data_IF_228407947213
#
_entry.id   IF_228407947213
#
_cell.length_a   1.000
_cell.length_b   1.000
_cell.length_c   1.000
_cell.angle_alpha   90.00
_cell.angle_beta   90.00
_cell.angle_gamma   90.00
#
_symmetry.space_group_name_H-M   'P 1'
#
loop_
_entity.id
_entity.type
_entity.pdbx_description
1 polymer ?
#
# COMPACT_ATOMS: atom_id res chain seq x y z
N UNK A 1 6.97 5.84 -23.81
CA UNK A 1 6.48 6.98 -24.59
C UNK A 1 6.90 8.50 -23.77
N UNK A 2 7.20 9.69 -24.28
CA UNK A 2 7.88 10.64 -23.86
C UNK A 2 6.59 11.02 -22.86
N UNK A 3 6.30 10.89 -21.53
CA UNK A 3 5.49 11.37 -20.14
C UNK A 3 5.97 12.75 -20.16
N UNK A 4 4.72 13.61 -20.14
CA UNK A 4 4.66 14.93 -19.96
C UNK A 4 4.98 15.64 -18.69
N UNK A 5 5.48 14.60 -17.46
CA UNK A 5 5.57 14.92 -16.38
C UNK A 5 6.83 14.85 -15.98
N UNK A 6 7.69 15.03 -14.70
CA UNK A 6 8.95 14.58 -14.01
C UNK A 6 8.43 13.32 -13.24
N UNK A 7 9.36 12.60 -13.07
CA UNK A 7 9.02 10.99 -12.18
C UNK A 7 10.78 11.14 -11.79
N UNK A 8 10.59 10.56 -9.99
CA UNK A 8 11.35 11.13 -9.05
C UNK A 8 10.21 10.82 -7.39
N UNK A 9 11.75 10.62 -6.79
CA UNK A 9 10.98 10.15 -5.58
C UNK A 9 11.11 11.63 -5.00
N UNK A 10 11.51 12.59 -5.22
CA UNK A 10 11.05 13.97 -4.66
C UNK A 10 9.35 14.70 -4.41
N UNK A 11 8.74 13.19 -5.44
CA UNK A 11 7.44 13.74 -5.93
C UNK A 11 6.35 12.86 -4.65
N UNK A 12 6.98 12.22 -3.99
CA UNK A 12 6.71 10.89 -3.12
C UNK A 12 5.72 11.79 -2.19
N UNK A 13 5.40 12.40 -1.17
CA UNK A 13 5.34 13.43 -0.92
C UNK A 13 4.32 14.41 -1.07
N UNK A 14 3.32 14.28 -2.34
CA UNK A 14 2.88 15.07 -3.15
C UNK A 14 1.38 14.86 -2.59
N UNK A 15 1.00 15.83 -2.48
CA UNK A 15 -0.94 15.57 -1.94
C UNK A 15 -1.38 16.22 -2.95
N UNK A 16 -2.16 16.11 -3.76
CA UNK A 16 -3.81 16.63 -4.52
C UNK A 16 -4.24 17.14 -3.99
N UNK A 17 -4.93 17.96 -3.38
CA UNK A 17 -6.00 18.50 -2.54
C UNK A 17 -7.13 18.59 -3.55
N UNK A 18 -8.52 18.70 -2.75
CA UNK A 18 -9.92 18.84 -3.75
C UNK A 18 -9.84 19.86 -4.85
N UNK A 19 -8.91 20.93 -4.55
CA UNK A 19 -9.16 22.14 -5.35
C UNK A 19 -8.09 22.20 -6.48
N UNK A 20 -7.18 21.68 -6.34
CA UNK A 20 -6.08 21.21 -7.43
C UNK A 20 -6.41 19.97 -8.20
N UNK A 21 -7.14 19.17 -7.64
CA UNK A 21 -7.29 17.97 -8.26
C UNK A 21 -8.45 18.18 -9.77
N UNK A 22 -7.66 17.52 -10.78
CA UNK A 22 -8.49 17.72 -12.32
C UNK A 22 -9.19 16.51 -12.00
N UNK A 23 -9.30 15.02 -11.75
CA UNK A 23 -9.76 13.91 -11.81
C UNK A 23 -9.56 12.80 -10.39
N UNK A 24 -10.37 12.64 -9.66
CA UNK A 24 -10.15 11.40 -8.51
C UNK A 24 -10.58 9.92 -9.01
N UNK A 25 -9.75 8.82 -8.68
CA UNK A 25 -9.83 7.71 -9.38
C UNK A 25 -10.07 6.88 -8.40
N UNK A 26 -11.02 5.89 -7.37
CA UNK A 26 -11.11 5.74 -6.38
C UNK A 26 -11.59 6.41 -5.20
N UNK A 27 -11.14 6.04 -4.43
CA UNK A 27 -11.00 7.17 -3.01
C UNK A 27 -12.69 6.87 -2.12
N UNK A 28 -12.63 7.68 -1.38
CA UNK A 28 -14.03 7.08 -0.24
C UNK A 28 -15.43 7.32 -1.08
N UNK A 29 -15.42 8.28 -1.75
CA UNK A 29 -16.71 8.73 -2.10
C UNK A 29 -17.14 7.43 -3.84
N UNK A 30 -16.59 6.67 -3.84
CA UNK A 30 -16.56 5.71 -5.04
C UNK A 30 -16.72 4.09 -4.37
N UNK A 31 -17.19 3.27 -5.06
CA UNK A 31 -17.98 2.27 -4.41
C UNK A 31 -16.81 1.06 -4.69
N UNK A 32 -16.34 0.96 -6.64
CA UNK A 32 -15.84 -0.14 -6.67
C UNK A 32 -14.10 0.47 -7.07
N UNK A 33 -12.96 0.40 -6.61
CA UNK A 33 -11.73 0.79 -6.43
C UNK A 33 -10.94 -0.64 -6.12
N UNK A 34 -9.76 -0.71 -7.02
CA UNK A 34 -8.93 -1.34 -6.16
C UNK A 34 -7.57 -1.87 -7.49
N UNK A 35 -6.16 -2.69 -6.73
CA UNK A 35 -5.26 -2.79 -7.30
C UNK A 35 -4.94 -4.06 -7.21
N UNK A 36 -4.52 -4.90 -7.91
CA UNK A 36 -4.26 -6.03 -8.09
C UNK A 36 -3.16 -6.61 -8.78
N UNK A 37 -1.88 -6.84 -8.64
CA UNK A 37 -0.48 -7.63 -9.05
C UNK A 37 -0.61 -9.61 -9.02
N UNK A 38 -0.43 -9.65 -10.66
CA UNK A 38 -0.54 -11.10 -10.66
C UNK A 38 0.54 -11.79 -11.25
N UNK A 39 1.23 -12.68 -10.75
CA UNK A 39 2.16 -13.33 -11.55
C UNK A 39 1.96 -14.28 -12.31
N UNK A 40 2.37 -14.55 -13.44
CA UNK A 40 2.28 -15.01 -14.71
C UNK A 40 3.18 -15.64 -15.09
N UNK A 41 3.10 -16.64 -15.97
CA UNK A 41 4.27 -17.36 -17.01
C UNK A 41 4.58 -16.24 -18.23
N UNK A 42 6.04 -16.94 -18.44
CA UNK A 42 6.22 -15.61 -19.94
C UNK A 42 5.44 -15.81 -20.67
N UNK A 43 4.98 -16.46 -21.24
CA UNK A 43 3.66 -17.00 -22.96
C UNK A 43 2.70 -16.24 -22.59
N UNK A 44 2.46 -16.13 -20.86
CA UNK A 44 0.78 -15.54 -20.97
C UNK A 44 0.77 -13.80 -21.08
N UNK A 45 1.71 -13.26 -21.14
CA UNK A 45 1.80 -11.70 -21.09
C UNK A 45 2.72 -11.22 -21.90
N UNK A 46 2.27 -9.81 -22.77
CA UNK A 46 3.38 -9.30 -23.35
C UNK A 46 3.68 -7.86 -22.62
N UNK A 47 5.28 -8.11 -22.77
CA UNK A 47 6.05 -7.36 -21.86
C UNK A 47 5.81 -5.68 -22.75
N UNK A 48 5.48 -4.89 -22.17
CA UNK A 48 5.41 -3.52 -22.58
C UNK A 48 4.06 -3.05 -22.53
N UNK A 49 2.92 -4.08 -22.25
CA UNK A 49 1.41 -3.69 -22.91
C UNK A 49 0.90 -3.14 -22.25
N UNK A 50 0.22 -1.82 -22.61
CA UNK A 50 -0.65 -1.13 -21.70
C UNK A 50 -1.70 -0.82 -22.18
N UNK A 51 -2.96 -1.53 -21.83
CA UNK A 51 -4.30 -1.20 -21.93
C UNK A 51 -5.39 0.01 -20.86
N UNK A 52 -6.01 0.29 -21.58
CA UNK A 52 -7.34 1.13 -20.93
C UNK A 52 -8.26 0.34 -21.12
N UNK A 53 -9.40 0.10 -20.26
CA UNK A 53 -10.68 -0.33 -20.20
C UNK A 53 -11.90 0.59 -19.91
N UNK A 54 -12.22 1.32 -20.50
CA UNK A 54 -13.30 2.48 -20.40
C UNK A 54 -12.48 3.60 -20.30
N UNK A 55 -13.23 5.05 -20.41
CA UNK A 55 -12.92 5.78 -19.95
C UNK A 55 -11.65 6.31 -19.96
N UNK A 56 -11.27 6.79 -20.86
CA UNK A 56 -9.43 7.68 -20.11
C UNK A 56 -9.42 8.85 -19.91
N UNK A 57 -8.12 9.13 -19.04
CA UNK A 57 -8.40 10.87 -18.61
C UNK A 57 -8.70 12.12 -19.14
N UNK A 58 -8.57 12.10 -20.49
CA UNK A 58 -9.44 12.86 -21.39
C UNK A 58 -10.75 13.08 -22.09
N UNK A 59 -11.11 11.82 -21.07
CA UNK A 59 -13.28 11.66 -21.68
C UNK A 59 -13.07 12.07 -20.31
N UNK A 60 -12.80 12.51 -19.31
CA UNK A 60 -13.16 12.66 -17.59
C UNK A 60 -13.45 13.85 -17.47
N UNK A 61 -14.34 14.46 -17.33
CA UNK A 61 -14.82 16.19 -16.61
C UNK A 61 -13.58 16.36 -15.73
N UNK A 62 -13.06 17.94 -15.56
CA UNK A 62 -12.38 18.50 -14.75
C UNK A 62 -13.52 18.18 -13.06
N UNK A 63 -12.72 17.88 -12.22
CA UNK A 63 -13.46 17.70 -10.60
C UNK A 63 -14.19 16.62 -10.37
N UNK A 64 -14.67 15.48 -11.76
CA UNK A 64 -14.94 14.13 -11.70
C UNK A 64 -14.10 13.32 -10.84
N UNK A 65 -15.27 11.91 -10.83
CA UNK A 65 -14.84 10.81 -10.01
C UNK A 65 -14.93 9.43 -10.94
N UNK A 66 -14.03 8.96 -10.41
CA UNK A 66 -14.20 7.60 -11.18
C UNK A 66 -13.93 6.41 -11.22
N UNK A 67 -14.88 4.96 -10.78
CA UNK A 67 -14.14 3.63 -10.47
C UNK A 67 -13.00 3.14 -10.74
N UNK A 68 -12.26 2.73 -10.43
CA UNK A 68 -10.36 2.56 -10.83
C UNK A 68 -10.06 1.15 -10.48
N UNK A 69 -9.69 0.56 -11.71
CA UNK A 69 -9.00 -0.58 -11.27
C UNK A 69 -7.33 -0.35 -11.51
N UNK A 70 -6.21 -0.83 -11.04
CA UNK A 70 -4.82 -1.01 -11.57
C UNK A 70 -4.41 -2.16 -11.53
N UNK A 71 -4.83 -3.31 -12.85
CA UNK A 71 -4.34 -4.67 -12.88
C UNK A 71 -2.87 -4.64 -13.29
N UNK A 72 -1.80 -5.16 -12.35
CA UNK A 72 -0.40 -5.61 -13.08
C UNK A 72 -0.26 -6.89 -13.28
N UNK A 73 0.31 -7.40 -14.59
CA UNK A 73 0.93 -8.67 -14.53
C UNK A 73 2.37 -8.86 -14.59
N UNK A 74 3.02 -9.57 -14.04
CA UNK A 74 4.25 -9.90 -13.96
C UNK A 74 4.86 -10.99 -13.87
N UNK A 75 6.06 -11.45 -15.43
CA UNK A 75 6.65 -12.48 -15.21
C UNK A 75 7.91 -12.69 -15.29
N UNK A 76 8.71 -13.53 -15.11
CA UNK A 76 10.10 -13.52 -14.47
C UNK A 76 10.70 -15.19 -13.60
N UNK A 77 11.62 -15.34 -13.87
CA UNK A 77 12.17 -16.68 -13.58
C UNK A 77 12.08 -16.70 -12.26
N UNK A 78 12.13 -15.05 -11.48
CA UNK A 78 12.41 -15.28 -9.85
C UNK A 78 10.73 -14.81 -9.78
N UNK A 79 9.85 -14.63 -10.45
CA UNK A 79 8.54 -14.23 -10.13
C UNK A 79 7.87 -15.49 -9.85
N UNK A 80 7.76 -15.17 -8.13
CA UNK A 80 7.29 -16.24 -7.50
C UNK A 80 5.59 -15.80 -6.93
N UNK A 81 4.22 -16.30 -6.66
CA UNK A 81 2.91 -15.67 -6.47
C UNK A 81 3.27 -14.85 -4.96
N UNK A 82 4.37 -15.91 -4.44
CA UNK A 82 4.81 -15.13 -3.08
C UNK A 82 5.19 -13.88 -2.89
N UNK A 83 6.06 -13.16 -4.22
CA UNK A 83 6.18 -12.28 -4.33
C UNK A 83 4.69 -11.12 -4.51
N UNK A 84 3.58 -11.61 -5.25
CA UNK A 84 2.40 -10.55 -5.59
C UNK A 84 2.36 -9.79 -4.48
N UNK A 85 1.91 -9.84 -2.81
CA UNK A 85 1.80 -8.44 -2.38
C UNK A 85 2.95 -7.64 -2.09
N UNK A 86 3.97 -8.26 -2.31
CA UNK A 86 5.46 -7.08 -2.55
C UNK A 86 5.58 -6.61 -3.42
N UNK A 87 5.10 -6.64 -4.54
CA UNK A 87 5.43 -6.23 -5.65
C UNK A 87 3.85 -5.06 -6.27
N UNK A 88 3.12 -5.82 -5.49
CA UNK A 88 1.27 -4.87 -5.51
C UNK A 88 1.87 -3.35 -4.40
N UNK A 89 2.49 -3.98 -3.29
CA UNK A 89 2.72 -2.50 -2.50
C UNK A 89 3.39 -1.35 -3.38
N UNK A 90 4.39 -1.79 -4.09
CA UNK A 90 5.29 -0.76 -4.80
C UNK A 90 3.99 0.23 -6.30
N UNK A 91 3.61 -0.37 -6.15
CA UNK A 91 2.39 0.42 -6.67
C UNK A 91 1.94 1.64 -6.62
N UNK A 92 1.87 2.21 -4.53
CA UNK A 92 1.45 2.96 -4.12
C UNK A 92 3.09 4.30 -4.45
N UNK A 93 4.10 3.54 -3.94
CA UNK A 93 5.24 4.34 -4.51
C UNK A 93 5.46 4.97 -5.90
N UNK A 94 5.44 4.10 -7.05
CA UNK A 94 5.78 3.97 -8.31
C UNK A 94 4.50 5.02 -8.72
N UNK A 95 3.46 5.14 -8.31
CA UNK A 95 2.39 6.10 -8.80
C UNK A 95 3.02 7.47 -7.98
N UNK A 96 3.29 7.04 -6.76
CA UNK A 96 3.38 9.08 -6.19
C UNK A 96 5.21 9.55 -6.75
N UNK A 97 5.93 8.57 -7.23
CA UNK A 97 7.26 9.40 -8.39
C UNK A 97 6.71 10.06 -9.16
N UNK A 98 5.51 9.83 -10.08
CA UNK A 98 5.12 10.45 -11.06
C UNK A 98 4.54 12.29 -10.45
N UNK A 99 5.13 13.10 -11.16
CA UNK A 99 4.79 14.21 -10.60
C UNK A 99 2.91 14.99 -10.81
N UNK A 100 2.15 15.04 -9.74
CA UNK A 100 0.76 15.36 -9.95
C UNK A 100 0.38 14.26 -9.61
N UNK A 101 0.41 12.81 -9.38
CA UNK A 101 -0.45 11.71 -9.30
C UNK A 101 -0.30 11.27 -8.08
N UNK A 102 -1.19 11.12 -7.55
CA UNK A 102 -1.18 11.19 -5.57
C UNK A 102 -1.81 9.75 -5.90
N UNK A 103 -1.32 8.56 -5.04
CA UNK A 103 -1.60 6.89 -5.18
C UNK A 103 -1.81 7.32 -3.54
N UNK A 104 -2.78 6.53 -2.87
CA UNK A 104 -3.23 6.05 -1.10
C UNK A 104 -3.52 4.41 -1.11
N UNK A 105 -3.71 4.36 0.33
CA UNK A 105 -4.01 3.01 0.41
C UNK A 105 -3.53 2.20 -0.40
N UNK A 106 -4.53 0.97 -0.73
CA UNK A 106 -3.90 -0.62 -1.32
C UNK A 106 -5.46 -1.45 -1.99
N UNK A 107 -4.96 -2.35 -2.32
CA UNK A 107 -5.97 -3.28 -2.23
C UNK A 107 -7.08 -2.93 -2.77
N UNK A 108 -8.09 -2.88 -2.16
CA UNK A 108 -9.64 -2.88 -3.35
C UNK A 108 -10.27 -1.49 -2.20
N UNK A 109 -9.13 -0.95 -2.03
CA UNK A 109 -9.53 0.58 -1.24
C UNK A 109 -8.52 2.06 -1.75
N UNK A 110 -7.50 2.09 -2.87
CA UNK A 110 -7.22 2.67 -3.31
C UNK A 110 -8.03 4.01 -3.42
N UNK A 111 -6.87 5.06 -3.57
CA UNK A 111 -7.24 6.62 -3.24
C UNK A 111 -6.89 7.37 -4.60
N UNK A 112 -6.88 7.51 -5.16
CA UNK A 112 -5.90 8.52 -6.34
C UNK A 112 -6.20 9.26 -7.24
N UNK A 113 -5.20 10.63 -7.08
CA UNK A 113 -5.78 11.86 -7.88
C UNK A 113 -4.99 12.21 -9.19
N UNK A 114 -5.40 13.10 -10.14
CA UNK A 114 -4.50 13.85 -10.56
C UNK A 114 -4.29 15.47 -10.92
N UNK A 115 -3.58 15.57 -10.55
CA UNK A 115 -4.09 17.12 -10.59
C UNK A 115 -3.90 17.95 -11.84
N UNK A 116 -4.46 19.15 -11.05
CA UNK A 116 -4.96 19.74 -13.21
C UNK A 116 -3.45 20.90 -13.51
N UNK A 117 -2.57 20.70 -12.37
CA UNK A 117 -1.32 21.17 -13.01
C UNK A 117 -1.12 20.34 -14.21
N UNK A 118 -0.52 19.08 -13.81
CA UNK A 118 0.00 17.47 -14.41
C UNK A 118 -0.85 17.36 -15.64
N UNK A 119 -1.91 17.43 -15.35
CA UNK A 119 -3.51 17.60 -16.72
C UNK A 119 -2.86 18.48 -17.69
N UNK A 120 -2.46 19.82 -17.30
CA UNK A 120 -2.50 20.57 -18.32
C UNK A 120 -1.34 20.49 -18.93
N UNK A 121 -0.14 20.15 -18.30
CA UNK A 121 1.43 19.74 -18.89
C UNK A 121 1.36 18.52 -20.13
N UNK A 122 0.23 17.98 -19.79
CA UNK A 122 -0.54 17.24 -21.26
C UNK A 122 -0.56 15.28 -20.47
N UNK A 123 -0.81 15.70 -19.09
CA UNK A 123 -1.05 14.18 -18.80
C UNK A 123 -2.25 13.74 -18.79
N UNK A 124 -2.86 13.29 -20.07
CA UNK A 124 -4.20 13.20 -19.80
C UNK A 124 -4.38 11.49 -21.18
N UNK A 125 -3.43 11.12 -20.47
CA UNK A 125 -4.18 9.27 -20.38
C UNK A 125 -3.08 8.92 -19.78
N UNK A 126 -3.96 7.75 -18.62
CA UNK A 126 -2.98 6.70 -18.03
C UNK A 126 -2.42 6.16 -18.69
N UNK A 127 -2.14 5.85 -19.92
CA UNK A 127 -1.03 5.07 -20.57
C UNK A 127 0.40 5.92 -20.17
N UNK A 128 0.54 6.87 -20.07
CA UNK A 128 1.62 7.49 -19.29
C UNK A 128 2.32 6.95 -17.90
N UNK A 129 1.04 7.09 -17.03
CA UNK A 129 1.10 5.92 -15.90
C UNK A 129 1.69 4.82 -15.76
N UNK A 130 0.84 4.09 -17.17
CA UNK A 130 1.38 2.59 -16.97
C UNK A 130 3.28 2.81 -17.52
N UNK A 131 3.74 3.98 -18.16
CA UNK A 131 4.61 3.89 -18.90
C UNK A 131 5.79 3.87 -17.77
N UNK A 132 4.99 4.71 -16.76
CA UNK A 132 6.02 5.18 -15.47
C UNK A 132 6.19 4.08 -14.67
N UNK A 133 5.06 3.21 -14.85
CA UNK A 133 4.95 2.36 -13.38
C UNK A 133 5.94 1.44 -14.51
N UNK A 134 5.88 0.49 -15.33
CA UNK A 134 6.56 -0.44 -16.28
C UNK A 134 8.13 0.32 -16.17
N UNK A 135 8.48 1.29 -16.15
CA UNK A 135 9.93 1.72 -16.29
C UNK A 135 10.13 1.72 -14.37
N UNK A 136 9.69 2.07 -13.79
CA UNK A 136 10.16 2.19 -12.22
C UNK A 136 10.46 0.30 -11.81
N UNK A 137 9.36 -0.35 -12.00
CA UNK A 137 8.72 -1.55 -11.50
C UNK A 137 10.17 -2.53 -12.19
N UNK A 138 10.61 -2.41 -13.70
CA UNK A 138 11.89 -3.11 -14.06
C UNK A 138 13.27 -2.87 -13.80
N UNK A 139 13.02 -0.94 -13.45
CA UNK A 139 14.88 -0.35 -12.43
C UNK A 139 14.70 -0.84 -11.14
N UNK A 140 14.14 -0.90 -11.06
CA UNK A 140 13.86 -1.37 -9.03
C UNK A 140 13.64 -2.91 -8.58
N UNK A 141 12.64 -3.72 -9.30
CA UNK A 141 12.83 -4.86 -9.59
C UNK A 141 13.19 -5.69 -10.46
N UNK A 142 14.80 -5.84 -11.01
CA UNK A 142 15.19 -6.63 -12.01
C UNK A 142 14.88 -7.77 -12.16
N UNK A 143 14.17 -8.49 -11.34
CA UNK A 143 13.59 -9.97 -11.13
C UNK A 143 12.35 -9.90 -12.47
N UNK A 144 11.63 -8.68 -12.17
CA UNK A 144 10.42 -8.65 -13.49
C UNK A 144 11.19 -8.56 -14.83
N UNK A 145 10.94 -9.50 -15.76
CA UNK A 145 11.30 -9.74 -16.85
C UNK A 145 10.34 -9.44 -17.94
N UNK A 146 9.33 -9.75 -18.06
CA UNK A 146 8.12 -8.71 -18.45
C UNK A 146 6.89 -8.37 -17.45
N UNK A 147 6.52 -7.13 -18.01
CA UNK A 147 5.31 -6.60 -17.48
C UNK A 147 4.51 -6.04 -17.90
N UNK A 148 3.20 -6.25 -17.67
CA UNK A 148 1.81 -5.53 -18.07
C UNK A 148 1.13 -4.85 -17.35
N UNK A 149 0.46 -3.69 -17.81
CA UNK A 149 -0.33 -2.79 -16.93
C UNK A 149 -2.13 -2.94 -17.79
N UNK A 150 -3.21 -3.40 -17.34
CA UNK A 150 -3.69 -2.93 -17.28
C UNK A 150 -4.95 -1.70 -16.80
N UNK A 151 -5.34 -0.94 -16.62
CA UNK A 151 -6.13 0.45 -16.38
C UNK A 151 -7.65 -0.15 -16.42
N UNK A 152 -8.23 -0.17 -15.28
CA UNK A 152 -10.19 -0.68 -15.76
C UNK A 152 -10.46 0.90 -14.82
N UNK A 153 -11.10 1.53 -15.91
CA UNK A 153 -12.35 2.66 -15.60
C UNK A 153 -13.84 2.43 -16.13
N UNK A 154 -14.26 1.81 -16.84
CA UNK A 154 -15.60 1.15 -16.68
C UNK A 154 -16.13 0.53 -15.21
N UNK A 155 -17.49 1.19 -14.86
CA UNK A 155 -17.36 0.75 -13.33
C UNK A 155 -17.91 -0.47 -13.25
N UNK A 156 -18.52 -1.05 -14.18
CA UNK A 156 -19.31 -2.67 -14.13
C UNK A 156 -17.80 -3.50 -14.01
N UNK A 157 -16.81 -2.94 -15.28
CA UNK A 157 -16.04 -3.76 -15.21
C UNK A 157 -14.48 -3.76 -13.99
N UNK A 158 -14.48 -2.77 -13.25
CA UNK A 158 -14.04 -2.27 -11.79
C UNK A 158 -14.88 -3.47 -10.63
N UNK A 159 -16.04 -3.28 -10.34
CA UNK A 159 -17.07 -4.15 -9.34
C UNK A 159 -16.47 -5.56 -9.53
N UNK A 160 -16.56 -6.18 -10.97
CA UNK A 160 -16.08 -7.37 -11.12
C UNK A 160 -14.50 -7.77 -10.88
N UNK A 161 -13.61 -6.93 -11.02
CA UNK A 161 -12.59 -7.08 -11.02
C UNK A 161 -12.09 -6.93 -9.66
N UNK A 162 -12.64 -5.76 -8.83
CA UNK A 162 -12.54 -5.25 -7.03
C UNK A 162 -13.07 -7.14 -6.18
N UNK A 163 -14.16 -7.72 -6.85
CA UNK A 163 -14.67 -8.36 -6.67
C UNK A 163 -14.40 -9.89 -6.32
N UNK A 164 -13.41 -10.28 -7.81
CA UNK A 164 -11.92 -11.42 -8.13
C UNK A 164 -11.18 -10.93 -7.19
N UNK A 165 -10.93 -9.84 -6.80
CA UNK A 165 -9.10 -9.39 -6.55
C UNK A 165 -9.37 -9.43 -4.60
N UNK A 166 -10.44 -9.44 -4.47
CA UNK A 166 -10.92 -9.66 -2.58
C UNK A 166 -10.98 -11.52 -2.53
N UNK A 167 -11.19 -11.87 -3.36
CA UNK A 167 -10.44 -13.59 -2.82
C UNK A 167 -9.28 -13.73 -3.04
N UNK A 168 -8.72 -13.35 -4.00
CA UNK A 168 -6.97 -13.61 -3.58
C UNK A 168 -6.87 -12.92 -2.42
N UNK A 169 -6.74 -11.84 -2.30
CA UNK A 169 -6.53 -11.41 -0.61
C UNK A 169 -6.55 -12.25 0.18
N UNK A 170 -8.12 -12.40 0.15
CA UNK A 170 -8.67 -13.12 1.32
C UNK A 170 -7.72 -14.71 1.71
N UNK A 171 -7.57 -15.32 0.52
CA UNK A 171 -6.06 -16.31 0.41
C UNK A 171 -4.97 -16.16 1.03
N UNK A 172 -4.72 -14.64 0.37
CA UNK A 172 -3.09 -14.50 1.04
C UNK A 172 -2.98 -14.58 2.37
N UNK A 173 -4.38 -13.61 3.04
CA UNK A 173 -3.69 -13.51 3.75
C UNK A 173 -4.50 -14.30 5.04
N UNK A 174 -5.29 -15.95 4.37
CA UNK A 174 -4.83 -17.12 4.91
C UNK A 174 -3.83 -17.93 5.48
N UNK A 175 -2.99 -17.56 4.43
CA UNK A 175 -1.79 -18.45 4.57
C UNK A 175 -0.76 -17.93 5.92
N UNK A 176 -0.89 -16.17 6.30
CA UNK A 176 -0.49 -15.82 7.39
C UNK A 176 -0.94 -16.33 8.83
N UNK A 177 -2.26 -16.72 8.75
CA UNK A 177 -2.82 -16.90 10.32
C UNK A 177 -2.42 -18.50 10.84
N UNK A 178 -1.82 -18.90 9.94
CA UNK A 178 -1.17 -20.35 10.40
C UNK A 178 0.31 -20.22 11.50
N UNK A 179 0.53 -19.31 11.85
CA UNK A 179 1.84 -19.26 12.11
C UNK A 179 1.42 -17.83 13.32
N UNK A 180 2.23 -18.09 14.36
CA UNK A 180 2.09 -17.03 16.06
C UNK A 180 3.21 -16.12 16.12
N UNK A 181 3.19 -15.65 16.97
CA UNK A 181 4.32 -14.76 17.32
C UNK A 181 6.19 -15.71 17.78
N UNK A 182 5.55 -16.56 18.61
CA UNK A 182 6.39 -17.33 19.83
C UNK A 182 6.99 -18.16 18.26
N UNK A 183 6.35 -18.90 17.97
CA UNK A 183 6.84 -19.65 16.11
C UNK A 183 8.09 -19.11 15.63
N UNK A 184 8.36 -17.76 15.21
CA UNK A 184 9.23 -17.12 14.60
C UNK A 184 10.06 -16.76 15.71
N UNK A 185 11.69 -16.51 14.73
CA UNK A 185 12.68 -15.57 15.78
C UNK A 185 12.97 -14.67 15.27
N UNK A 186 12.35 -14.33 14.28
CA UNK A 186 12.52 -12.75 13.28
C UNK A 186 11.42 -12.26 13.34
N UNK A 187 11.39 -10.49 13.44
CA UNK A 187 9.75 -10.14 12.98
C UNK A 187 10.20 -9.06 11.12
N UNK A 188 9.50 -7.95 10.73
CA UNK A 188 9.65 -7.79 10.14
C UNK A 188 9.12 -5.99 10.19
N UNK A 189 10.13 -5.16 9.86
CA UNK A 189 9.94 -3.64 9.72
C UNK A 189 9.20 -2.97 8.44
N UNK A 190 8.58 -2.25 7.95
CA UNK A 190 8.34 -1.35 7.08
C UNK A 190 8.51 0.06 7.52
N UNK A 191 9.22 0.82 6.79
CA UNK A 191 9.38 2.23 6.66
C UNK A 191 8.99 3.24 5.64
N UNK A 192 8.27 2.08 4.47
CA UNK A 192 7.84 2.93 3.30
C UNK A 192 6.85 4.25 3.69
N UNK A 193 6.60 4.41 4.51
CA UNK A 193 5.46 5.26 4.51
C UNK A 193 6.75 6.75 5.42
N UNK A 194 7.30 6.57 5.34
CA UNK A 194 8.05 7.55 6.52
C UNK A 194 8.32 8.72 5.28
N UNK A 195 8.12 8.86 3.80
CA UNK A 195 8.00 10.13 3.26
C UNK A 195 6.98 10.86 3.76
N UNK A 196 6.08 10.27 4.54
CA UNK A 196 4.52 11.71 4.50
C UNK A 196 4.62 11.29 6.17
N UNK A 197 5.24 9.94 6.99
CA UNK A 197 5.21 10.02 8.31
C UNK A 197 6.52 9.44 8.98
N UNK A 198 7.95 10.72 8.96
CA UNK A 198 9.06 10.68 9.24
C UNK A 198 9.64 9.54 9.78
N UNK A 199 9.15 9.95 11.48
CA UNK A 199 9.07 8.78 12.53
C UNK A 199 8.50 7.70 12.77
N UNK A 200 7.59 7.55 11.72
CA UNK A 200 6.71 6.01 11.69
C UNK A 200 7.59 5.07 11.52
N UNK A 201 7.24 3.75 12.20
CA UNK A 201 7.93 2.50 11.90
C UNK A 201 6.68 1.57 12.04
N UNK A 202 6.52 1.03 11.40
CA UNK A 202 5.61 -0.71 10.79
C UNK A 202 6.63 -1.49 11.79
N UNK A 203 6.19 -2.37 12.66
CA UNK A 203 6.79 -3.74 13.22
C UNK A 203 5.41 -5.05 12.91
N UNK A 204 6.02 -5.74 11.70
CA UNK A 204 4.94 -6.74 11.17
C UNK A 204 5.05 -8.34 11.76
N UNK A 205 4.41 -9.08 12.49
CA UNK A 205 4.65 -10.04 12.91
C UNK A 205 3.48 -10.85 12.78
N UNK A 206 3.46 -12.18 12.00
CA UNK A 206 2.75 -13.29 11.92
C UNK A 206 1.26 -13.28 12.90
N UNK A 207 1.12 -12.35 14.14
CA UNK A 207 -0.09 -12.52 14.87
C UNK A 207 -0.61 -11.23 14.52
N UNK A 208 0.32 -10.09 13.74
CA UNK A 208 -0.21 -8.55 13.45
C UNK A 208 0.42 -8.38 12.48
N UNK A 209 -0.48 -8.26 11.31
CA UNK A 209 0.12 -7.75 10.20
C UNK A 209 0.27 -5.63 9.50
N UNK A 210 0.57 -4.96 9.05
CA UNK A 210 0.90 -4.28 8.84
C UNK A 210 -0.43 -3.30 8.94
N UNK A 211 0.09 -1.72 9.50
CA UNK A 211 -1.71 -1.36 9.89
C UNK A 211 -2.29 -1.04 8.68
N UNK A 212 -2.06 -0.50 7.23
CA UNK A 212 -2.44 -0.64 6.02
C UNK A 212 -2.90 -1.75 5.40
N UNK A 213 -3.25 -2.88 6.11
CA UNK A 213 -3.39 -3.98 5.51
C UNK A 213 -2.93 -4.81 4.32
N UNK A 214 -1.19 -4.56 4.22
CA UNK A 214 -0.91 -4.93 2.47
C UNK A 214 0.34 -5.70 3.00
N UNK A 215 0.68 -5.55 3.77
CA UNK A 215 2.15 -6.62 4.11
C UNK A 215 1.84 -7.46 5.47
N UNK A 216 1.69 -8.76 5.37
CA UNK A 216 1.78 -9.62 6.39
C UNK A 216 3.09 -10.32 6.81
N UNK A 217 3.75 -11.01 7.31
CA UNK A 217 4.69 -11.84 7.80
C UNK A 217 5.77 -12.13 7.21
N UNK A 218 4.85 -13.24 6.12
CA UNK A 218 5.39 -13.63 5.14
C UNK A 218 5.78 -12.20 3.89
N UNK A 219 4.95 -11.93 3.49
CA UNK A 219 5.43 -10.87 2.44
C UNK A 219 6.66 -10.08 2.56
N UNK A 220 6.50 -9.58 3.98
CA UNK A 220 7.43 -9.20 4.80
C UNK A 220 9.17 -9.61 4.61
N UNK A 221 8.60 -10.88 4.71
CA UNK A 221 10.03 -11.90 4.82
C UNK A 221 10.62 -11.61 3.34
N UNK A 222 9.53 -12.09 2.16
CA UNK A 222 9.95 -11.96 1.15
C UNK A 222 9.97 -10.34 0.29
N UNK A 223 9.97 -9.74 1.00
CA UNK A 223 10.44 -8.00 0.81
C UNK A 223 11.51 -7.91 1.02
N UNK A 224 12.16 -7.90 2.13
CA UNK A 224 13.44 -7.95 2.69
C UNK A 224 14.28 -8.89 2.28
N UNK A 225 13.96 -10.04 1.78
CA UNK A 225 14.97 -11.18 0.32
C UNK A 225 14.91 -10.45 -0.61
N UNK A 226 14.16 -9.90 -1.22
CA UNK A 226 14.27 -9.82 -2.67
C UNK A 226 14.55 -8.24 -3.01
N UNK A 227 14.39 -7.51 -2.26
CA UNK A 227 15.24 -6.04 -2.39
C UNK A 227 15.67 -6.04 -1.22
N UNK A 228 16.77 -6.37 -0.31
CA UNK A 228 17.73 -5.70 0.90
C UNK A 228 17.87 -4.47 1.21
N UNK A 229 17.66 -3.76 0.14
CA UNK A 229 17.76 -2.10 0.80
C UNK A 229 16.43 -1.68 0.26
N UNK A 230 15.89 -2.10 0.07
CA UNK A 230 14.33 -1.87 0.61
C UNK A 230 13.75 -1.04 1.64
N UNK A 231 12.53 -0.84 1.87
CA UNK A 231 11.77 -0.13 2.99
C UNK A 231 11.43 -1.21 3.91
N UNK A 232 11.62 -2.57 3.73
CA UNK A 232 11.27 -3.70 4.57
C UNK A 232 12.28 -4.71 4.55
N UNK A 233 12.81 -4.79 6.08
CA UNK A 233 13.99 -4.78 6.72
C UNK A 233 13.52 -6.23 7.69
N UNK A 234 14.39 -7.24 7.85
CA UNK A 234 14.15 -8.02 9.24
C UNK A 234 14.14 -7.51 10.28
N UNK A 235 14.02 -7.43 11.67
CA UNK A 235 13.75 -7.48 12.56
C UNK A 235 14.12 -8.74 13.76
N UNK A 236 15.90 -9.11 14.33
CA UNK A 236 15.91 -9.70 15.49
C UNK A 236 14.81 -9.63 16.60
N UNK A 237 14.56 -10.78 17.11
CA UNK A 237 13.50 -10.39 18.56
C UNK A 237 14.32 -9.78 19.66
N UNK A 238 15.79 -10.28 19.43
CA UNK A 238 16.38 -10.02 20.97
C UNK A 238 15.85 -10.56 22.15
N UNK A 239 15.61 -9.99 23.44
CA UNK A 239 15.31 -10.53 24.76
C UNK A 239 13.89 -10.44 24.46
N UNK A 240 12.90 -10.97 25.17
CA UNK A 240 11.84 -10.64 25.70
C UNK A 240 11.28 -10.53 26.79
N UNK A 241 11.36 -8.82 26.84
CA UNK A 241 11.06 -7.90 28.32
C UNK A 241 9.66 -8.23 29.03
N UNK A 242 8.67 -8.03 28.34
CA UNK A 242 7.51 -8.22 28.15
C UNK A 242 6.59 -9.19 27.79
N UNK A 243 5.97 -10.82 27.93
CA UNK A 243 5.24 -11.31 27.49
C UNK A 243 3.49 -10.77 27.42
N UNK A 244 3.29 -10.10 28.62
CA UNK A 244 1.91 -9.44 28.34
C UNK A 244 1.35 -8.40 27.09
N UNK A 245 2.84 -7.50 27.44
CA UNK A 245 3.01 -6.26 26.15
C UNK A 245 3.19 -6.85 24.73
N UNK A 246 4.03 -7.82 25.10
CA UNK A 246 4.74 -8.64 23.28
C UNK A 246 5.73 -7.27 23.21
N UNK A 247 6.36 -7.21 24.55
CA UNK A 247 8.16 -6.62 24.30
C UNK A 247 9.64 -6.80 23.87
N UNK A 248 10.06 -6.78 23.17
CA UNK A 248 11.01 -7.30 22.59
C UNK A 248 12.52 -6.14 22.50
N UNK A 249 13.82 -6.62 23.22
CA UNK A 249 14.83 -5.50 23.22
C UNK A 249 15.31 -5.75 21.61
N UNK A 250 15.19 -6.21 21.12
CA UNK A 250 15.32 -6.36 19.38
C UNK A 250 14.24 -5.31 18.48
N UNK A 251 13.31 -5.40 18.78
CA UNK A 251 12.05 -4.53 18.60
C UNK A 251 12.42 -3.18 19.01
N UNK A 252 12.54 -2.75 20.07
CA UNK A 252 13.00 -1.10 20.55
C UNK A 252 14.46 -0.49 20.01
N UNK A 253 15.36 -1.42 19.73
CA UNK A 253 16.00 -1.23 19.45
C UNK A 253 16.11 -0.78 18.10
N UNK A 254 15.50 -1.36 17.13
CA UNK A 254 15.60 -1.25 15.97
C UNK A 254 14.18 0.36 15.71
N UNK A 255 12.82 0.13 16.45
CA UNK A 255 12.26 1.30 16.20
C UNK A 255 12.87 2.49 16.62
N UNK A 256 14.07 2.19 17.87
CA UNK A 256 14.75 3.92 18.42
C UNK A 256 15.48 4.23 16.80
N UNK A 257 16.03 3.21 16.20
CA UNK A 257 16.95 3.48 15.20
C UNK A 257 16.34 4.42 14.45
N UNK A 258 14.84 3.74 13.30
CA UNK A 258 14.02 4.09 12.66
C UNK A 258 13.51 4.84 12.90
N UNK A 259 12.88 5.61 13.91
CA UNK A 259 12.30 6.45 14.01
C UNK A 259 12.91 7.99 14.68
N UNK A 260 14.28 8.00 14.36
CA UNK A 260 14.95 8.69 14.94
C UNK A 260 15.12 9.41 16.18
N UNK A 261 14.90 8.15 17.19
CA UNK A 261 15.05 8.31 18.46
C UNK A 261 13.78 8.84 19.31
N UNK A 262 12.32 9.25 18.07
CA UNK A 262 10.87 9.28 18.41
C UNK A 262 10.99 8.60 19.14
N UNK A 263 10.89 7.24 19.24
CA UNK A 263 10.44 6.25 19.52
C UNK A 263 11.29 5.20 20.31
N UNK A 264 11.15 4.82 21.85
CA UNK A 264 11.98 3.78 22.21
C UNK A 264 11.69 2.52 22.37
N UNK A 265 10.30 2.63 22.67
CA UNK A 265 9.51 1.03 22.90
C UNK A 265 8.46 1.30 22.73
N UNK A 266 8.01 -0.51 22.43
CA UNK A 266 7.26 -0.78 21.10
C UNK A 266 6.64 -1.75 22.01
N UNK A 267 5.21 -1.58 22.11
CA UNK A 267 4.42 -2.98 22.53
C UNK A 267 3.03 -3.39 21.51
N UNK A 268 3.56 -4.76 21.24
CA UNK A 268 2.96 -5.23 20.15
C UNK A 268 1.75 -5.52 20.63
N UNK A 269 1.33 -5.77 21.63
CA UNK A 269 -0.08 -6.43 22.16
C UNK A 269 -0.66 -5.25 23.04
N UNK A 270 -0.47 -4.42 23.29
CA UNK A 270 -1.07 -2.93 24.36
C UNK A 270 -1.44 -1.60 23.36
N UNK A 271 -2.77 -1.16 23.41
CA UNK A 271 -2.56 -0.23 23.04
C UNK A 271 -2.59 1.17 24.11
N UNK A 272 -1.96 0.54 25.05
CA UNK A 272 -1.69 1.82 26.16
C UNK A 272 -0.44 1.83 26.68
N UNK A 273 0.73 3.31 27.16
CA UNK A 273 2.07 3.30 27.22
C UNK A 273 2.85 3.70 26.53
N UNK A 274 2.68 2.32 25.24
CA UNK A 274 3.87 2.75 23.98
C UNK A 274 3.17 1.92 23.15
N UNK A 275 2.09 2.06 22.32
CA UNK A 275 1.44 1.26 20.87
C UNK A 275 1.97 2.14 19.91
N UNK A 276 1.99 0.93 18.92
CA UNK A 276 2.36 1.44 17.71
C UNK A 276 1.92 2.62 17.13
N UNK A 277 2.99 3.62 16.49
CA UNK A 277 2.51 4.69 15.97
C UNK A 277 1.85 4.29 14.75
N UNK A 278 1.17 5.20 14.03
CA UNK A 278 0.14 5.60 12.70
C UNK A 278 0.83 5.86 11.77
N UNK A 279 1.12 6.25 10.19
CA UNK A 279 1.09 6.88 9.17
C UNK A 279 0.04 8.04 9.02
N UNK A 280 -0.65 7.39 7.69
CA UNK A 280 -1.67 7.55 7.45
C UNK A 280 -2.85 6.46 6.35
N UNK A 281 -2.23 5.77 6.64
CA UNK A 281 -3.12 4.31 5.19
C UNK A 281 -3.67 3.21 6.05
N UNK A 282 -3.97 3.90 7.59
CA UNK A 282 -4.47 2.85 8.10
C UNK A 282 -5.90 2.19 7.79
N UNK A 283 -6.51 1.35 8.17
CA UNK A 283 -7.69 0.82 7.49
C UNK A 283 -9.22 0.93 8.56
N UNK A 284 -8.62 1.28 10.07
CA UNK A 284 -8.91 1.59 11.16
C UNK A 284 -8.19 1.67 12.04
N UNK A 285 -9.43 2.56 13.08
CA UNK A 285 -8.67 3.23 14.21
C UNK A 285 -9.59 2.76 15.67
N UNK A 286 -8.38 2.08 16.54
CA UNK A 286 -9.09 1.81 17.71
C UNK A 286 -8.45 3.07 18.76
N UNK A 287 -10.06 2.69 19.88
CA UNK A 287 -9.98 4.06 20.95
C UNK A 287 -10.33 3.22 22.16
N UNK A 288 -10.05 3.54 23.19
CA UNK A 288 -10.46 3.32 24.78
C UNK A 288 -11.88 4.08 24.94
N UNK A 289 -12.77 3.45 25.42
CA UNK A 289 -14.23 4.07 25.75
C UNK A 289 -14.01 4.10 27.03
N UNK A 290 -13.87 5.02 28.02
CA UNK A 290 -13.60 4.89 29.69
C UNK A 290 -15.22 4.12 30.41
N UNK A 291 -15.97 4.98 29.70
CA UNK A 291 -17.44 4.93 30.48
C UNK A 291 -17.70 3.31 30.30
N UNK A 292 -17.41 2.13 29.60
CA UNK A 292 -17.51 1.43 29.08
C UNK A 292 -16.03 0.41 29.82
N UNK A 293 -15.08 0.71 29.83
CA UNK A 293 -13.59 0.38 29.76
C UNK A 293 -13.22 -0.97 29.02
N UNK A 294 -13.98 -0.16 27.84
CA UNK A 294 -13.55 -1.04 26.54
C UNK A 294 -13.15 -0.21 25.66
N UNK A 295 -13.16 -1.01 24.17
CA UNK A 295 -12.30 -0.62 23.10
C UNK A 295 -13.09 -0.88 22.05
N UNK A 296 -13.19 0.72 21.21
CA UNK A 296 -14.21 1.23 20.16
C UNK A 296 -13.38 0.93 18.97
N UNK A 297 -13.99 0.64 17.97
CA UNK A 297 -12.89 0.13 16.62
C UNK A 297 -13.84 0.66 15.32
N UNK A 298 -12.91 2.10 14.71
CA UNK A 298 -13.89 2.54 13.16
C UNK A 298 -13.05 2.19 12.48
N UNK A 299 -13.98 1.49 11.48
CA UNK A 299 -13.06 1.48 10.00
C UNK A 299 -13.38 2.79 8.99
N UNK A 300 -12.25 3.07 8.54
CA UNK A 300 -11.88 4.72 7.56
C UNK A 300 -12.97 4.68 6.66
N UNK A 301 -14.25 3.72 6.17
CA UNK A 301 -15.44 3.98 5.91
C UNK A 301 -16.48 4.26 5.91
N UNK A 302 -16.45 3.90 7.70
CA UNK A 302 -17.25 4.87 8.34
C UNK A 302 -17.33 6.42 7.95
N UNK A 303 -18.46 7.08 7.75
CA UNK A 303 -18.85 8.10 7.81
C UNK A 303 -19.88 8.80 8.75
N UNK A 304 -20.53 8.34 9.86
CA UNK A 304 -21.34 8.89 10.66
C UNK A 304 -20.25 9.10 12.01
N UNK A 305 -20.85 9.49 12.92
CA UNK A 305 -19.94 9.73 14.24
C UNK A 305 -19.84 8.73 15.33
N UNK A 306 -19.11 8.41 15.70
CA UNK A 306 -18.43 7.31 16.81
C UNK A 306 -19.09 7.84 18.53
N UNK A 307 -19.22 7.00 19.24
CA UNK A 307 -19.43 7.14 20.36
C UNK A 307 -19.02 8.40 21.46
N UNK A 308 -17.68 8.72 20.33
CA UNK A 308 -16.83 9.33 21.15
C UNK A 308 -16.93 11.40 20.48
N UNK A 309 -18.27 11.11 19.88
CA UNK A 309 -18.56 12.68 19.17
C UNK A 309 -17.61 12.96 17.98
N UNK A 310 -16.43 11.81 17.77
CA UNK A 310 -15.99 12.36 16.27
C UNK A 310 -16.05 11.13 15.20
N UNK A 311 -16.05 11.67 14.18
CA UNK A 311 -16.00 10.43 12.92
C UNK A 311 -15.44 9.62 11.91
#
# INVERSE_FOLDING_TARGET
MEIPVEIGVVYEGERVRKGEMHVELGGPKVKAKGELVRARKMDEIKDGKIEVKGPDLSEMAEGSRHSFGIFVEVAGKQVEEDLEAVIERRIHDYCNYVEGFMHLNQRYDIWCRLSKKSYGKGFNTLRYLGDALITLFKAELPIIEKIQVTFITDEKRVEDFVRNARKIYEARDARARALSDKDVKEFYGCVLCQSFAPTHVCVITPDRISLCGSINWFDGRAAARVDPKGPNFAIPKGELIDEINGEYSGVNEVVRERSLGENERFYLHSMFSSPHTSCGCFESIAFYIPEVAGIGIVHRDHSGDTVMGVP
#
